data_IF_275625215573
#
_entry.id   IF_275625215573
#
_cell.length_a   1.000
_cell.length_b   1.000
_cell.length_c   1.000
_cell.angle_alpha   90.00
_cell.angle_beta   90.00
_cell.angle_gamma   90.00
#
_symmetry.space_group_name_H-M   'P 1'
#
loop_
_entity.id
_entity.type
_entity.pdbx_description
1 polymer ?
#
# COMPACT_ATOMS: atom_id res chain seq x y z
N UNK A 1 -7.21 -3.77 14.24
CA UNK A 1 -6.65 -3.81 12.77
C UNK A 1 -5.61 -4.70 13.12
N UNK A 2 -5.27 -5.32 11.70
CA UNK A 2 -4.71 -6.66 11.65
C UNK A 2 -3.41 -6.29 10.79
N UNK A 3 -2.23 -6.13 11.08
CA UNK A 3 -1.00 -5.99 10.30
C UNK A 3 -0.49 -7.06 9.76
N UNK A 4 -0.39 -7.29 8.27
CA UNK A 4 0.48 -8.74 7.63
C UNK A 4 1.39 -8.26 6.90
N UNK A 5 3.13 -8.48 6.93
CA UNK A 5 3.99 -8.09 6.81
C UNK A 5 4.41 -9.30 5.40
N UNK A 6 4.51 -8.82 4.51
CA UNK A 6 5.02 -10.16 3.50
C UNK A 6 5.89 -9.82 2.98
N UNK A 7 7.25 -10.65 3.21
CA UNK A 7 8.54 -10.53 2.65
C UNK A 7 8.73 -11.68 1.85
N UNK A 8 8.26 -13.02 1.84
CA UNK A 8 8.55 -13.67 0.66
C UNK A 8 8.68 -13.63 -0.56
N UNK A 9 9.17 -13.65 -1.25
CA UNK A 9 9.20 -13.45 -2.81
C UNK A 9 7.81 -13.88 -3.79
N UNK A 10 7.92 -15.05 -3.51
CA UNK A 10 6.87 -15.69 -4.37
C UNK A 10 5.29 -14.80 -3.52
N UNK A 11 5.14 -14.82 -2.88
CA UNK A 11 4.03 -13.65 -2.33
C UNK A 11 4.03 -12.52 -3.07
N UNK A 12 4.72 -11.86 -2.65
CA UNK A 12 5.18 -10.65 -3.30
C UNK A 12 5.25 -10.54 -5.22
N UNK A 13 5.59 -11.25 -5.91
CA UNK A 13 5.64 -11.53 -7.28
C UNK A 13 3.85 -11.81 -7.29
N UNK A 14 3.05 -12.38 -6.81
CA UNK A 14 1.44 -12.70 -6.24
C UNK A 14 0.77 -11.26 -6.33
N UNK A 15 0.85 -10.43 -5.81
CA UNK A 15 0.74 -9.05 -4.89
C UNK A 15 0.98 -8.02 -5.84
N UNK A 16 2.33 -8.19 -6.96
CA UNK A 16 2.62 -7.49 -8.33
C UNK A 16 1.91 -7.89 -9.25
N UNK A 17 1.68 -9.17 -9.09
CA UNK A 17 0.66 -9.32 -10.66
C UNK A 17 -0.37 -9.37 -10.47
N UNK A 18 -1.22 -9.16 -9.32
CA UNK A 18 -2.75 -8.71 -8.37
C UNK A 18 -2.43 -7.84 -8.88
N UNK A 19 -1.50 -6.58 -8.79
CA UNK A 19 -1.71 -4.94 -9.18
C UNK A 19 -1.80 -4.65 -10.22
N UNK A 20 -1.08 -5.76 -11.24
CA UNK A 20 -0.49 -5.41 -12.79
C UNK A 20 -1.70 -5.77 -13.47
N UNK A 21 -2.21 -6.89 -13.38
CA UNK A 21 -4.02 -7.25 -14.02
C UNK A 21 -4.88 -6.12 -13.67
N UNK A 22 -4.67 -5.25 -12.41
CA UNK A 22 -5.62 -4.55 -12.05
C UNK A 22 -5.27 -3.38 -12.82
N UNK A 23 -4.33 -3.04 -12.96
CA UNK A 23 -3.96 -1.71 -13.61
C UNK A 23 -4.09 -1.85 -14.83
N UNK A 24 -4.10 -3.03 -15.94
CA UNK A 24 -4.38 -2.87 -17.23
C UNK A 24 -6.14 -2.42 -17.81
N UNK A 25 -6.75 -2.74 -16.56
CA UNK A 25 -8.32 -1.89 -16.87
C UNK A 25 -8.34 -0.69 -16.65
N UNK A 26 -7.16 0.11 -16.38
CA UNK A 26 -7.35 1.79 -15.68
C UNK A 26 -6.33 2.61 -16.53
N UNK A 27 -6.34 3.68 -16.04
CA UNK A 27 -5.52 4.82 -16.70
C UNK A 27 -3.79 4.77 -16.44
N UNK A 28 -3.73 3.73 -15.55
CA UNK A 28 -2.34 2.88 -15.95
C UNK A 28 -2.14 1.83 -16.92
N UNK A 29 -2.76 1.45 -17.94
CA UNK A 29 -2.53 0.56 -18.23
C UNK A 29 -1.26 0.65 -19.26
N UNK A 30 -1.15 1.52 -20.03
CA UNK A 30 -0.05 1.36 -20.87
C UNK A 30 1.61 1.29 -19.98
N UNK A 31 1.64 1.63 -18.87
CA UNK A 31 2.57 1.65 -18.03
C UNK A 31 2.25 -0.07 -17.48
N UNK A 32 1.43 -0.29 -17.59
CA UNK A 32 1.27 -1.63 -16.82
C UNK A 32 1.59 -2.85 -17.91
N UNK A 33 1.60 -2.86 -19.05
CA UNK A 33 2.15 -3.35 -19.71
C UNK A 33 3.76 -3.66 -20.41
N UNK A 34 4.05 -2.37 -19.71
CA UNK A 34 5.81 -2.43 -19.73
C UNK A 34 6.17 -3.84 -18.61
N UNK A 35 7.15 -4.76 -19.18
CA UNK A 35 7.36 -6.06 -18.25
C UNK A 35 8.66 -5.15 -17.10
N UNK A 36 9.42 -4.09 -17.83
CA UNK A 36 10.02 -3.54 -16.55
C UNK A 36 9.50 -2.77 -15.80
N UNK A 37 8.12 -2.58 -15.46
CA UNK A 37 7.18 -1.76 -14.67
C UNK A 37 7.08 -2.86 -13.72
N UNK A 38 6.99 -2.68 -12.15
CA UNK A 38 6.41 -2.88 -11.15
C UNK A 38 5.86 -2.12 -10.53
N UNK A 39 4.28 -2.48 -10.49
CA UNK A 39 3.29 -1.68 -9.40
C UNK A 39 3.89 -1.93 -7.81
N UNK A 40 4.47 -2.41 -7.82
CA UNK A 40 5.46 -2.65 -5.92
C UNK A 40 6.34 -2.10 -6.19
N UNK A 41 6.95 -1.64 -7.70
CA UNK A 41 8.57 -0.38 -7.14
C UNK A 41 9.72 -1.76 -6.98
N UNK A 42 9.46 -3.20 -7.37
CA UNK A 42 10.36 -4.07 -6.65
C UNK A 42 11.07 -3.87 -5.42
N UNK A 43 9.95 -3.30 -4.50
CA UNK A 43 10.67 -3.57 -2.83
C UNK A 43 10.25 -4.88 -2.02
N UNK A 44 11.18 -4.78 -1.20
CA UNK A 44 11.30 -5.81 -0.62
C UNK A 44 10.48 -6.66 0.09
N UNK A 45 9.55 -5.36 0.52
CA UNK A 45 8.18 -5.93 1.90
C UNK A 45 7.12 -5.06 1.39
N UNK A 46 6.07 -5.49 1.37
CA UNK A 46 4.67 -5.40 1.53
C UNK A 46 4.48 -5.29 3.01
N UNK A 47 3.57 -4.42 3.41
CA UNK A 47 2.74 -4.13 4.95
C UNK A 47 1.17 -4.08 4.39
N UNK A 48 0.25 -4.70 4.67
CA UNK A 48 -0.99 -4.62 4.66
C UNK A 48 -1.77 -4.43 5.75
N UNK A 49 -2.74 -3.34 6.19
CA UNK A 49 -3.32 -2.87 6.90
C UNK A 49 -4.65 -3.29 7.16
N UNK A 50 -5.51 -4.26 7.60
CA UNK A 50 -6.60 -5.21 7.73
C UNK A 50 -7.54 -4.42 8.84
N UNK A 51 -8.98 -5.15 8.50
CA UNK A 51 -9.80 -4.74 9.81
C UNK A 51 -10.87 -5.79 9.34
N UNK A 52 -11.95 -5.73 10.58
CA UNK A 52 -13.63 -6.22 10.21
C UNK A 52 -13.83 -5.09 9.69
N UNK A 53 -14.90 -5.74 8.65
CA UNK A 53 -15.74 -5.39 7.31
C UNK A 53 -16.61 -4.28 7.61
N UNK A 54 -17.24 -4.46 8.91
CA UNK A 54 -18.37 -3.47 9.64
C UNK A 54 -17.78 -2.58 10.08
N UNK A 55 -16.19 -2.51 10.29
CA UNK A 55 -15.64 -1.47 11.01
C UNK A 55 -15.96 -0.04 10.39
N UNK A 56 -16.74 0.81 11.15
CA UNK A 56 -16.69 2.38 9.90
C UNK A 56 -15.66 2.97 10.17
N UNK A 57 -15.31 3.08 11.45
CA UNK A 57 -13.60 3.60 11.40
C UNK A 57 -12.23 2.79 10.78
N UNK A 58 -12.45 2.17 9.83
CA UNK A 58 -10.70 1.34 9.90
C UNK A 58 -10.41 1.67 8.84
N UNK A 59 -11.09 2.93 8.06
CA UNK A 59 -10.46 3.86 6.97
C UNK A 59 -9.39 4.73 7.75
N UNK A 60 -9.86 5.62 9.10
CA UNK A 60 -9.06 6.62 10.02
C UNK A 60 -8.03 5.34 10.48
N UNK A 61 -8.13 4.59 10.86
CA UNK A 61 -7.41 3.86 11.77
C UNK A 61 -6.38 3.46 10.76
N UNK A 62 -6.50 3.03 9.78
CA UNK A 62 -5.19 2.14 8.74
C UNK A 62 -4.64 3.28 8.27
N UNK A 63 -5.03 4.28 8.42
CA UNK A 63 -4.46 5.63 7.41
C UNK A 63 -3.45 6.03 8.81
N UNK A 64 -3.98 5.95 10.06
CA UNK A 64 -2.87 6.38 11.36
C UNK A 64 -1.84 4.98 11.38
N UNK A 65 -2.02 3.69 11.52
CA UNK A 65 -1.34 3.14 11.40
C UNK A 65 -0.05 3.14 10.20
N UNK A 66 -0.16 3.65 8.93
CA UNK A 66 0.39 3.52 8.28
C UNK A 66 0.74 4.79 7.80
N UNK A 67 0.49 6.26 8.36
CA UNK A 67 1.53 7.42 8.24
C UNK A 67 2.16 7.15 9.44
N UNK A 68 2.10 6.35 10.65
CA UNK A 68 3.18 6.04 11.70
C UNK A 68 4.39 5.24 11.06
N UNK A 69 4.07 4.49 10.51
CA UNK A 69 4.71 3.38 9.50
C UNK A 69 5.88 4.37 8.72
N UNK A 70 5.15 4.82 8.38
CA UNK A 70 6.01 5.88 6.59
C UNK A 70 7.00 6.65 7.72
N UNK A 71 6.70 7.68 8.68
CA UNK A 71 7.74 8.14 9.83
C UNK A 71 8.40 7.16 10.33
N UNK A 72 7.97 6.48 11.09
CA UNK A 72 9.32 5.33 11.54
C UNK A 72 9.74 4.85 10.55
N UNK A 73 9.76 4.40 9.33
CA UNK A 73 10.43 4.24 8.01
C UNK A 73 11.67 4.95 7.46
N UNK A 74 10.65 6.36 7.80
CA UNK A 74 11.93 7.50 7.07
C UNK A 74 12.80 7.98 8.34
N UNK A 75 12.29 8.04 9.65
CA UNK A 75 13.42 7.91 10.63
C UNK A 75 14.71 7.53 10.68
N UNK A 76 14.64 5.88 10.15
CA UNK A 76 15.54 4.68 10.11
C UNK A 76 15.95 4.72 8.39
N UNK A 77 15.55 5.28 7.77
CA UNK A 77 16.33 5.43 6.44
C UNK A 77 15.88 4.66 5.27
N UNK A 78 14.56 3.93 5.60
CA UNK A 78 13.64 2.99 4.77
C UNK A 78 12.58 3.99 4.34
N UNK A 79 12.62 3.61 3.11
CA UNK A 79 11.89 4.53 2.00
C UNK A 79 10.19 3.57 1.39
N UNK A 80 9.18 4.46 1.62
CA UNK A 80 7.83 4.03 1.92
C UNK A 80 6.61 4.23 0.32
N UNK A 81 5.82 3.61 0.34
CA UNK A 81 4.96 4.11 -0.83
C UNK A 81 3.55 3.70 -0.91
N UNK A 82 2.52 4.43 -0.11
CA UNK A 82 1.01 4.34 -0.32
C UNK A 82 1.16 3.70 -1.70
N UNK A 83 0.05 2.52 -1.15
CA UNK A 83 -0.19 1.69 -2.81
C UNK A 83 -1.77 1.69 -2.88
N UNK A 84 -2.88 2.68 -3.48
CA UNK A 84 -3.85 2.92 -2.86
C UNK A 84 -4.70 1.73 -3.46
N UNK A 85 -4.70 1.17 -4.56
CA UNK A 85 -4.72 -0.39 -5.48
C UNK A 85 -5.43 -1.19 -4.52
N UNK A 86 -4.61 -1.48 -3.09
CA UNK A 86 -4.90 -2.66 -2.64
C UNK A 86 -6.17 -2.79 -1.76
N UNK A 87 -6.26 -1.49 -1.02
CA UNK A 87 -7.43 -1.47 -0.29
C UNK A 87 -9.38 -1.07 -1.74
N UNK A 88 -8.72 -0.75 -2.68
CA UNK A 88 -9.57 -0.83 -3.50
C UNK A 88 -9.95 -1.95 -4.42
N UNK A 89 -8.93 -3.08 -3.91
CA UNK A 89 -9.86 -4.62 -4.87
C UNK A 89 -9.70 -5.23 -3.55
N UNK A 90 -10.33 -5.11 -2.00
CA UNK A 90 -10.04 -5.61 -1.24
C UNK A 90 -11.27 -6.23 -2.01
N UNK A 91 -12.34 -6.24 -2.37
CA UNK A 91 -14.01 -7.00 -2.36
C UNK A 91 -13.94 -7.92 -3.75
N UNK A 92 -12.80 -7.81 -4.51
CA UNK A 92 -12.65 -8.66 -5.50
C UNK A 92 -12.26 -9.88 -5.23
N UNK A 93 -12.61 -10.83 -6.31
CA UNK A 93 -12.36 -12.48 -5.70
C UNK A 93 -10.68 -12.74 -5.94
N UNK A 94 -9.90 -12.34 -6.96
CA UNK A 94 -8.57 -12.77 -6.93
C UNK A 94 -7.99 -11.97 -5.77
N UNK A 95 -8.40 -10.74 -5.37
CA UNK A 95 -7.58 -10.05 -4.28
C UNK A 95 -7.68 -10.51 -2.88
N UNK A 96 -8.87 -11.41 -2.67
CA UNK A 96 -9.21 -12.40 -1.49
C UNK A 96 -8.68 -13.64 -1.51
N UNK A 97 -8.64 -14.21 -2.51
CA UNK A 97 -7.88 -15.24 -2.88
C UNK A 97 -6.49 -15.28 -2.45
N UNK A 98 -5.44 -13.50 -2.89
CA UNK A 98 -4.40 -13.25 -2.57
C UNK A 98 -4.09 -13.23 -0.71
N UNK A 99 -5.01 -12.65 -0.35
CA UNK A 99 -5.25 -11.77 0.98
C UNK A 99 -5.22 -13.05 1.84
N UNK A 100 -5.87 -14.03 1.64
CA UNK A 100 -6.59 -15.36 2.02
C UNK A 100 -5.23 -16.12 2.46
N UNK A 101 -4.65 -16.32 1.63
CA UNK A 101 -3.11 -16.75 1.41
C UNK A 101 -1.74 -16.00 2.38
N UNK A 102 -1.85 -14.72 2.51
CA UNK A 102 -0.73 -13.77 3.51
C UNK A 102 -1.37 -14.23 4.60
N UNK A 103 -2.65 -14.81 4.62
CA UNK A 103 -2.62 -14.63 6.11
C UNK A 103 -3.74 -13.58 6.82
N UNK A 104 -4.65 -12.57 6.20
CA UNK A 104 -5.41 -11.69 5.91
C UNK A 104 -6.60 -12.55 6.78
N UNK A 105 -7.11 -12.43 7.94
CA UNK A 105 -8.63 -12.99 8.59
C UNK A 105 -9.70 -12.80 7.76
N UNK A 106 -10.37 -14.03 7.70
CA UNK A 106 -11.31 -14.32 6.56
C UNK A 106 -12.37 -13.02 6.57
N UNK A 107 -12.53 -12.43 7.68
CA UNK A 107 -13.63 -11.61 8.24
C UNK A 107 -13.26 -10.29 8.08
N UNK A 108 -11.86 -9.82 7.56
CA UNK A 108 -11.20 -9.15 7.88
C UNK A 108 -11.12 -8.23 6.19
N UNK A 109 -11.18 -7.21 5.63
CA UNK A 109 -10.75 -6.15 4.30
C UNK A 109 -9.86 -6.04 4.02
N UNK A 110 -8.59 -5.90 3.59
CA UNK A 110 -7.64 -4.95 3.40
C UNK A 110 -7.94 -3.60 2.89
N UNK A 111 -7.29 -2.59 4.11
CA UNK A 111 -8.05 -1.42 3.83
C UNK A 111 -6.79 -0.47 3.19
N UNK A 112 -5.12 -0.91 3.85
CA UNK A 112 -4.70 0.21 3.39
C UNK A 112 -3.11 -0.82 3.09
N UNK A 113 -2.70 -0.85 1.81
CA UNK A 113 -1.16 -1.55 0.92
C UNK A 113 -0.24 -0.54 1.01
N UNK A 114 1.06 -0.70 1.53
CA UNK A 114 2.24 -0.03 1.02
C UNK A 114 3.13 -0.96 0.64
N UNK A 115 4.19 -0.25 -0.13
CA UNK A 115 5.75 -1.09 0.03
C UNK A 115 6.96 -0.68 0.83
N UNK A 116 7.92 -1.20 1.32
CA UNK A 116 8.95 -0.83 1.88
C UNK A 116 10.14 -1.25 1.77
N UNK A 117 11.32 -0.53 1.61
CA UNK A 117 12.71 -0.81 1.17
C UNK A 117 13.58 0.14 1.27
N UNK A 118 14.78 0.01 0.90
CA UNK A 118 16.10 0.97 1.00
C UNK A 118 15.92 1.59 -0.73
N UNK A 119 15.99 2.83 -0.68
CA UNK A 119 15.50 3.78 -1.54
C UNK A 119 17.12 3.57 -2.82
N UNK A 120 16.71 2.89 -4.11
CA UNK A 120 17.94 2.65 -5.00
C UNK A 120 19.19 4.19 -5.05
N UNK A 121 18.37 5.39 -4.99
CA UNK A 121 18.69 6.35 -5.03
C UNK A 121 18.90 7.36 -3.81
N UNK A 122 18.88 8.94 -4.38
CA UNK A 122 19.05 10.22 -3.63
C UNK A 122 17.65 10.02 -2.84
N UNK A 123 17.01 10.66 -2.01
CA UNK A 123 16.06 10.78 -1.16
C UNK A 123 15.56 11.86 -2.52
N UNK A 124 13.94 11.57 -2.35
CA UNK A 124 13.45 13.30 -3.73
C UNK A 124 13.47 14.31 -2.63
N UNK A 125 13.34 15.76 -2.81
CA UNK A 125 12.89 17.22 -2.64
C UNK A 125 11.69 16.94 -2.11
N UNK A 126 11.20 17.37 -0.75
CA UNK A 126 9.97 17.24 -0.28
C UNK A 126 9.69 18.32 -1.66
N UNK A 127 7.54 18.36 -1.33
CA UNK A 127 7.40 18.89 -1.99
C UNK A 127 6.54 20.33 -1.99
N UNK A 128 6.72 21.34 -2.16
CA UNK A 128 6.31 22.63 -1.32
C UNK A 128 4.96 22.55 -0.99
N UNK A 129 4.86 23.29 -0.07
CA UNK A 129 3.79 23.02 1.09
C UNK A 129 3.15 24.24 0.99
N UNK A 130 1.05 23.93 0.58
CA UNK A 130 0.65 24.64 0.71
C UNK A 130 0.54 25.91 1.73
N UNK A 131 0.08 26.94 1.79
CA UNK A 131 0.40 27.85 2.69
C UNK A 131 -1.02 28.50 3.38
N UNK A 132 -1.93 28.26 2.66
CA UNK A 132 -3.16 29.24 2.25
C UNK A 132 -4.45 28.07 2.84
N UNK A 133 -3.71 27.10 3.45
CA UNK A 133 -4.75 26.12 3.99
C UNK A 133 -4.89 26.14 5.81
N UNK A 134 -4.44 27.19 6.45
CA UNK A 134 -4.54 27.02 8.14
C UNK A 134 -5.61 28.56 8.16
N UNK A 135 -6.58 28.42 8.94
CA UNK A 135 -7.20 29.92 9.45
C UNK A 135 -6.68 29.70 11.15
N UNK A 136 -6.37 31.10 11.85
CA UNK A 136 -6.24 31.23 12.92
C UNK A 136 -7.68 31.63 13.39
N UNK A 137 -8.73 31.46 14.73
CA UNK A 137 -9.52 32.42 15.51
C UNK A 137 -8.47 32.18 16.51
N UNK A 138 -8.37 33.81 17.34
CA UNK A 138 -7.68 33.64 18.63
C UNK A 138 -8.53 34.91 19.30
#
# INVERSE_FOLDING_TARGET
>A
MHITVVQDPDALNEICDLARNAMLNGPMAERAKDPSFSPIYGAPAMIFVSAERDNELAVFDATLVMANMFNAARSIGIGSCWLFLFGRLADSPEAKAVYSKIGVPENYKVVAGACFGYPAGEWPQPREKKTDNVNYVL
#
